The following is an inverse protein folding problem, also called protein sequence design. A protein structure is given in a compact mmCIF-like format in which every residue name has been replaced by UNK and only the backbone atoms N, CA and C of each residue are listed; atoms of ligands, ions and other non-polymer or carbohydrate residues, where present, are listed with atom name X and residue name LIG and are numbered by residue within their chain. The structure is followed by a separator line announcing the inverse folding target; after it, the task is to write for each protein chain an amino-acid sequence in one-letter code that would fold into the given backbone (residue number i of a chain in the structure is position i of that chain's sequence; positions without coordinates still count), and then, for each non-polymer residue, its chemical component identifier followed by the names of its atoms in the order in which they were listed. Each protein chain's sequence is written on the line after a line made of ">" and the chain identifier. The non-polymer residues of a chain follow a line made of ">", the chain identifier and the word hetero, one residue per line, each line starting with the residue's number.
data_IF_746570875932
#
_entry.id   IF_746570875932
#
_cell.length_a   1.000
_cell.length_b   1.000
_cell.length_c   1.000
_cell.angle_alpha   90.00
_cell.angle_beta   90.00
_cell.angle_gamma   90.00
#
_symmetry.space_group_name_H-M   'P 1'
#
loop_
_entity.id
_entity.type
_entity.pdbx_description
1 polymer ?
#
# COMPACT_ATOMS: atom_id res chain seq x y z
N UNK A 1 4.13 -20.50 25.00
CA UNK A 1 4.13 -19.38 24.67
C UNK A 1 3.37 -18.53 23.61
N UNK A 2 1.57 -18.76 23.94
CA UNK A 2 1.15 -18.04 22.63
C UNK A 2 1.19 -16.48 22.28
N UNK A 3 1.70 -16.38 21.52
CA UNK A 3 2.16 -14.70 21.13
C UNK A 3 0.64 -14.25 20.20
N UNK A 4 -0.33 -13.32 21.03
CA UNK A 4 -1.06 -13.08 20.55
C UNK A 4 -1.04 -12.23 19.34
N UNK A 5 -1.82 -13.50 18.37
CA UNK A 5 -2.20 -13.37 17.02
C UNK A 5 -2.28 -11.56 16.58
N UNK A 6 -3.05 -10.54 17.52
CA UNK A 6 -3.15 -8.99 17.43
C UNK A 6 -1.75 -8.30 17.59
N UNK A 7 -0.68 -8.86 17.91
CA UNK A 7 0.51 -8.12 18.51
C UNK A 7 1.42 -8.45 17.18
N UNK A 8 1.08 -9.13 16.38
CA UNK A 8 2.02 -9.50 15.24
C UNK A 8 2.07 -7.87 13.96
N UNK A 9 2.89 -7.18 13.34
CA UNK A 9 2.87 -6.52 12.55
C UNK A 9 1.91 -6.67 11.34
N UNK A 10 0.86 -5.53 10.93
CA UNK A 10 -0.06 -5.93 10.32
C UNK A 10 0.05 -6.79 8.88
N UNK A 11 1.39 -6.55 8.55
CA UNK A 11 2.22 -6.88 7.37
C UNK A 11 2.27 -8.44 6.87
N UNK A 12 2.92 -8.97 8.31
CA UNK A 12 2.85 -9.91 8.93
C UNK A 12 1.33 -11.33 8.65
N UNK A 13 0.59 -11.15 9.36
CA UNK A 13 -0.74 -11.11 9.33
C UNK A 13 -1.48 -11.16 8.08
N UNK A 14 -1.07 -9.91 7.05
CA UNK A 14 -1.76 -10.38 5.47
C UNK A 14 -0.63 -11.20 4.89
N UNK A 15 0.18 -11.20 4.92
CA UNK A 15 0.99 -12.60 4.28
C UNK A 15 0.69 -13.75 4.75
N UNK A 16 0.14 -14.02 5.90
CA UNK A 16 -0.49 -15.24 6.51
C UNK A 16 -1.56 -15.44 5.96
N UNK A 17 -2.11 -15.05 5.23
CA UNK A 17 -3.47 -14.57 4.42
C UNK A 17 -3.23 -14.98 2.88
N UNK A 18 -2.33 -15.42 2.44
CA UNK A 18 -1.55 -15.17 0.81
C UNK A 18 -1.36 -17.28 0.96
N UNK A 19 -1.43 -17.45 -0.16
CA UNK A 19 -1.46 -19.12 -0.12
C UNK A 19 -0.36 -19.51 -0.61
N UNK A 20 0.56 -20.51 0.29
CA UNK A 20 1.76 -21.04 0.32
C UNK A 20 3.13 -19.87 0.49
N UNK A 21 2.52 -18.69 0.93
CA UNK A 21 3.33 -17.78 1.24
C UNK A 21 4.43 -17.67 1.80
N UNK A 22 3.89 -18.57 3.36
CA UNK A 22 5.22 -18.67 4.13
C UNK A 22 6.38 -19.80 3.65
N UNK A 23 5.35 -20.70 2.75
CA UNK A 23 6.59 -21.81 2.55
C UNK A 23 7.44 -21.32 1.12
N UNK A 24 7.27 -20.88 0.37
CA UNK A 24 7.81 -20.12 -0.38
C UNK A 24 9.34 -19.07 0.11
N UNK A 25 8.40 -18.43 1.50
CA UNK A 25 9.62 -17.64 2.03
C UNK A 25 10.24 -18.18 2.91
N UNK A 26 10.34 -19.57 3.29
CA UNK A 26 10.95 -20.00 4.06
C UNK A 26 11.88 -21.34 3.24
N UNK A 27 11.36 -21.79 1.74
CA UNK A 27 12.43 -21.77 1.13
C UNK A 27 13.15 -20.72 -0.07
N UNK A 28 12.94 -19.91 0.09
CA UNK A 28 13.35 -18.63 -0.18
C UNK A 28 15.42 -18.28 0.84
N UNK A 29 14.33 -18.36 1.69
CA UNK A 29 15.25 -17.79 2.88
C UNK A 29 16.37 -19.26 3.54
N UNK A 30 16.29 -20.70 3.32
CA UNK A 30 16.78 -21.59 3.34
C UNK A 30 17.63 -21.88 2.07
N UNK A 31 17.13 -21.05 1.05
CA UNK A 31 18.36 -21.20 -0.36
C UNK A 31 19.13 -20.29 -0.13
N UNK A 32 18.74 -18.90 0.44
CA UNK A 32 19.64 -18.14 0.67
C UNK A 32 20.51 -18.25 1.91
N UNK A 33 20.26 -19.07 2.29
CA UNK A 33 21.31 -19.30 4.18
C UNK A 33 22.42 -20.66 3.13
N UNK A 34 21.98 -21.47 2.32
CA UNK A 34 23.10 -22.32 1.98
C UNK A 34 23.99 -21.74 1.06
N UNK A 35 23.62 -20.42 0.12
CA UNK A 35 24.47 -19.08 -0.57
C UNK A 35 26.05 -19.49 1.06
N UNK A 36 27.22 -19.45 -0.41
CA UNK A 36 28.59 -19.64 0.23
C UNK A 36 29.05 -18.58 -0.47
N UNK A 37 30.22 -18.08 0.00
CA UNK A 37 31.32 -17.13 -0.85
C UNK A 37 31.93 -18.33 -0.61
N UNK A 38 32.37 -18.26 -2.15
CA UNK A 38 33.75 -19.59 -2.41
C UNK A 38 34.43 -18.42 -3.22
N UNK A 39 35.49 -18.57 -2.64
CA UNK A 39 37.10 -17.72 -2.86
C UNK A 39 37.32 -17.99 -4.74
N UNK A 40 37.73 -16.89 -4.66
CA UNK A 40 38.44 -17.38 -6.45
C UNK A 40 39.27 -18.27 -6.40
N UNK A 41 39.01 -19.09 -7.58
CA UNK A 41 40.16 -19.79 -8.10
C UNK A 41 41.99 -19.22 -7.99
N UNK A 42 42.00 -17.96 -8.38
CA UNK A 42 42.99 -17.30 -8.07
C UNK A 42 43.89 -17.01 -6.60
N UNK A 43 43.03 -17.32 -5.78
CA UNK A 43 43.24 -17.49 -4.41
C UNK A 43 44.10 -19.06 -4.06
N UNK A 44 43.78 -19.97 -4.32
CA UNK A 44 43.92 -21.16 -4.83
C UNK A 44 45.30 -21.53 -5.18
N UNK A 45 45.51 -21.11 -6.68
CA UNK A 45 46.42 -21.34 -7.31
C UNK A 45 47.31 -20.47 -7.17
N UNK A 46 47.61 -19.12 -6.30
CA UNK A 46 48.63 -18.42 -5.75
C UNK A 46 48.96 -19.35 -4.49
N UNK A 47 48.63 -19.78 -3.66
CA UNK A 47 49.00 -20.70 -2.79
C UNK A 47 49.75 -22.01 -3.27
N UNK A 48 48.91 -22.36 -4.38
CA UNK A 48 50.22 -23.70 -4.93
C UNK A 48 51.08 -23.14 -5.70
N UNK A 49 51.38 -21.89 -6.38
CA UNK A 49 52.59 -21.43 -6.91
C UNK A 49 53.80 -20.99 -5.67
N UNK A 50 53.40 -20.88 -4.68
CA UNK A 50 54.57 -20.53 -3.30
C UNK A 50 54.71 -21.57 -2.79
N UNK A 51 53.83 -23.01 -2.53
CA UNK A 51 54.77 -24.05 -2.45
C UNK A 51 55.28 -24.82 -3.32
N UNK A 52 55.16 -24.46 -4.38
CA UNK A 52 55.66 -25.65 -5.82
C UNK A 52 57.09 -24.48 -5.93
N UNK A 53 57.47 -23.07 -5.83
CA UNK A 53 58.58 -22.28 -5.53
C UNK A 53 59.17 -22.56 -4.44
N UNK A 54 58.68 -22.76 -3.45
CA UNK A 54 59.76 -23.47 -2.23
C UNK A 54 60.19 -24.97 -2.40
N UNK A 55 59.18 -25.40 -2.76
CA UNK A 55 60.17 -27.13 -2.82
C UNK A 55 60.72 -27.07 -3.93
N UNK A 56 61.06 -26.43 -4.82
CA UNK A 56 61.83 -25.73 -6.33
C UNK A 56 63.44 -25.81 -5.47
N UNK A 57 63.15 -24.54 -4.89
CA UNK A 57 64.51 -23.70 -3.96
C UNK A 57 65.11 -24.68 -3.36
N UNK A 58 64.31 -25.69 -2.60
CA UNK A 58 64.97 -26.47 -1.54
C UNK A 58 65.28 -28.00 -2.07
N UNK A 59 64.79 -28.17 -3.78
CA UNK A 59 65.21 -29.01 -4.09
C UNK A 59 64.67 -30.74 -3.55
N UNK A 60 63.20 -30.17 -3.07
CA UNK A 60 62.35 -31.21 -2.26
C UNK A 60 61.78 -32.41 -3.05
N UNK A 61 62.07 -33.46 -3.07
CA UNK A 61 61.21 -34.81 -3.74
C UNK A 61 59.38 -34.79 -3.65
N UNK A 62 58.36 -33.77 -3.11
CA UNK A 62 57.62 -33.81 -3.07
C UNK A 62 56.60 -32.80 -4.08
N UNK A 63 57.30 -32.69 -5.00
CA UNK A 63 56.58 -32.28 -6.43
C UNK A 63 55.09 -33.05 -6.88
N UNK A 64 55.43 -34.01 -6.47
CA UNK A 64 54.49 -35.06 -7.39
C UNK A 64 53.07 -35.03 -6.25
N UNK A 65 53.19 -34.83 -4.79
CA UNK A 65 51.83 -35.40 -3.99
C UNK A 65 51.86 -33.81 -4.31
N UNK A 66 52.12 -32.33 -4.29
CA UNK A 66 51.67 -31.46 -4.44
C UNK A 66 50.95 -31.02 -5.41
N UNK A 67 51.73 -31.65 -6.42
CA UNK A 67 50.35 -31.98 -7.91
C UNK A 67 49.18 -32.70 -7.40
N UNK A 68 49.32 -33.99 -7.10
CA UNK A 68 48.18 -34.63 -6.49
C UNK A 68 47.15 -33.83 -5.47
N UNK A 69 47.97 -32.99 -4.46
CA UNK A 69 46.86 -32.27 -3.78
C UNK A 69 46.09 -31.12 -4.52
N UNK A 70 46.75 -30.26 -5.20
CA UNK A 70 46.46 -29.45 -6.32
C UNK A 70 45.23 -29.70 -7.57
N UNK A 71 45.14 -31.29 -7.73
CA UNK A 71 44.43 -31.47 -8.46
C UNK A 71 43.24 -31.62 -7.87
N UNK A 72 43.10 -32.28 -6.22
CA UNK A 72 41.93 -32.73 -5.52
C UNK A 72 41.44 -31.78 -5.34
N UNK A 73 41.76 -30.53 -4.79
CA UNK A 73 41.69 -29.13 -4.59
C UNK A 73 40.69 -28.38 -5.32
N UNK A 74 41.44 -28.62 -6.54
CA UNK A 74 40.73 -27.92 -7.62
C UNK A 74 39.53 -28.23 -8.00
N UNK A 75 39.35 -29.85 -7.53
CA UNK A 75 38.46 -30.73 -7.81
C UNK A 75 37.23 -30.17 -7.21
N UNK A 76 37.50 -30.06 -5.87
CA UNK A 76 36.86 -29.79 -4.66
C UNK A 76 36.04 -28.14 -4.67
N UNK A 77 36.93 -27.29 -5.05
CA UNK A 77 36.83 -25.81 -5.30
C UNK A 77 35.63 -25.96 -6.62
N UNK A 78 35.89 -26.32 -7.73
CA UNK A 78 35.04 -26.71 -9.10
C UNK A 78 33.52 -26.95 -8.33
N UNK A 79 33.65 -28.12 -7.49
CA UNK A 79 32.28 -29.05 -7.23
C UNK A 79 31.38 -27.61 -5.63
N UNK A 80 32.21 -26.91 -5.23
CA UNK A 80 31.64 -25.62 -4.32
C UNK A 80 31.30 -24.95 -5.43
N UNK A 81 32.18 -24.56 -6.33
CA UNK A 81 30.98 -23.18 -7.48
C UNK A 81 30.21 -23.75 -8.03
N UNK A 82 30.02 -24.93 -8.79
CA UNK A 82 28.92 -25.33 -9.72
C UNK A 82 27.53 -25.24 -8.36
N UNK A 83 27.98 -26.20 -7.46
CA UNK A 83 27.15 -25.88 -6.42
C UNK A 83 26.64 -24.52 -5.96
N UNK A 84 27.40 -23.77 -5.83
CA UNK A 84 27.27 -22.27 -5.29
C UNK A 84 26.32 -22.04 -6.23
N UNK A 85 26.46 -22.01 -7.59
CA UNK A 85 25.86 -21.61 -8.86
C UNK A 85 24.13 -22.37 -8.94
N UNK A 86 24.33 -23.21 -8.58
CA UNK A 86 22.82 -23.78 -8.65
C UNK A 86 21.81 -23.62 -7.23
N UNK A 87 22.49 -23.06 -6.30
CA UNK A 87 22.11 -22.78 -5.00
C UNK A 87 21.56 -21.29 -5.57
N UNK A 88 22.23 -20.68 -5.88
CA UNK A 88 21.80 -19.18 -6.60
C UNK A 88 20.65 -19.30 -7.28
N UNK A 89 20.83 -19.92 -8.56
CA UNK A 89 19.83 -20.00 -9.86
C UNK A 89 18.15 -20.53 -8.89
N UNK A 90 18.37 -21.45 -8.06
CA UNK A 90 17.35 -21.77 -7.39
C UNK A 90 16.83 -20.58 -6.39
N UNK A 91 17.72 -20.15 -5.64
CA UNK A 91 17.48 -19.04 -5.00
C UNK A 91 16.65 -17.71 -5.35
N UNK A 92 17.25 -17.49 -6.59
CA UNK A 92 16.18 -16.44 -7.58
C UNK A 92 15.23 -17.33 -8.52
N UNK A 93 15.63 -18.47 -8.77
CA UNK A 93 13.50 -19.02 -8.52
C UNK A 93 12.58 -18.71 -7.35
N UNK A 94 13.44 -19.14 -6.68
CA UNK A 94 12.05 -19.28 -5.26
C UNK A 94 11.74 -17.41 -4.94
N UNK A 95 12.42 -16.57 -4.92
CA UNK A 95 12.77 -15.20 -5.13
C UNK A 95 11.09 -14.80 -6.11
N UNK A 96 11.82 -15.10 -7.07
CA UNK A 96 10.33 -14.66 -7.98
C UNK A 96 8.71 -15.31 -7.38
N UNK A 97 8.93 -16.67 -7.16
CA UNK A 97 7.97 -17.47 -7.30
C UNK A 97 7.26 -16.41 -5.88
N UNK A 98 8.05 -16.27 -4.74
CA UNK A 98 7.54 -15.62 -3.93
C UNK A 98 6.95 -14.37 -4.49
N UNK A 99 7.45 -13.45 -4.83
CA UNK A 99 7.02 -12.20 -5.43
C UNK A 99 5.58 -12.25 -6.58
N UNK A 100 5.84 -13.36 -7.23
CA UNK A 100 4.01 -13.78 -8.24
C UNK A 100 3.49 -14.40 -7.35
N UNK A 101 3.63 -14.77 -6.11
CA UNK A 101 2.72 -15.13 -5.28
C UNK A 101 2.11 -14.05 -4.89
N UNK A 102 2.90 -12.71 -4.26
CA UNK A 102 2.50 -11.81 -3.36
C UNK A 102 1.78 -11.19 -4.78
N UNK A 103 2.53 -11.06 -5.92
CA UNK A 103 0.84 -10.27 -6.70
C UNK A 103 0.27 -10.56 -7.06
N UNK A 104 -0.15 -12.28 -7.17
CA UNK A 104 -1.21 -13.14 -7.93
C UNK A 104 -2.42 -12.62 -6.71
N UNK A 105 -1.86 -12.38 -5.18
CA UNK A 105 -2.93 -12.63 -4.00
C UNK A 105 -2.88 -11.09 -3.46
N UNK A 106 -2.95 -10.23 -4.84
CA UNK A 106 -3.64 -8.91 -4.05
C UNK A 106 -4.80 -8.75 -3.44
N UNK A 107 -5.83 -9.19 -4.33
CA UNK A 107 -7.37 -9.36 -4.36
C UNK A 107 -7.34 -9.80 -2.77
N UNK A 108 -6.55 -11.38 -2.15
CA UNK A 108 -6.75 -11.32 -0.68
C UNK A 108 -6.12 -10.42 0.35
N UNK A 109 -5.30 -10.19 0.57
CA UNK A 109 -4.28 -8.95 1.01
C UNK A 109 -5.17 -7.98 0.83
N UNK A 110 -6.28 -7.37 -0.05
CA UNK A 110 -7.23 -6.41 -0.15
C UNK A 110 -8.20 -6.58 0.98
N UNK A 111 -8.97 -7.95 0.62
CA UNK A 111 -10.16 -8.00 1.28
C UNK A 111 -9.63 -8.37 3.21
N UNK A 112 -8.56 -8.63 3.08
CA UNK A 112 -8.18 -9.10 4.76
C UNK A 112 -7.73 -7.43 5.26
N UNK A 113 -7.42 -6.83 4.63
CA UNK A 113 -7.01 -5.57 4.82
C UNK A 113 -8.69 -4.60 4.79
N UNK A 114 -9.37 -4.66 4.14
CA UNK A 114 -10.83 -4.48 4.60
C UNK A 114 -11.83 -4.33 6.16
N UNK A 115 -11.64 -6.18 5.69
CA UNK A 115 -11.57 -6.67 7.28
C UNK A 115 -10.78 -6.12 8.19
N UNK A 116 -9.72 -5.70 8.45
CA UNK A 116 -9.03 -4.45 9.73
C UNK A 116 -9.74 -3.46 9.71
N UNK A 117 -10.20 -2.43 8.38
CA UNK A 117 -10.26 -1.47 8.59
C UNK A 117 -11.49 -1.36 8.52
N UNK A 118 -12.78 -2.13 8.93
CA UNK A 118 -13.73 -2.57 9.42
C UNK A 118 -13.77 -2.36 10.87
N UNK A 119 -13.12 -3.53 11.09
CA UNK A 119 -12.58 -3.51 12.91
C UNK A 119 -12.01 -2.32 13.35
N UNK A 120 -11.08 -1.60 12.67
CA UNK A 120 -10.93 -0.41 13.58
C UNK A 120 -11.81 0.54 13.08
N UNK A 121 -12.37 0.97 12.06
CA UNK A 121 -13.39 1.66 12.32
C UNK A 121 -14.93 1.82 13.12
N UNK A 122 -14.54 0.34 13.54
CA UNK A 122 -15.86 0.16 14.81
C UNK A 122 -15.64 0.71 15.81
N UNK A 123 -14.06 0.58 16.32
CA UNK A 123 -13.30 0.69 17.38
C UNK A 123 -13.13 2.46 17.95
N UNK A 124 -12.98 3.01 16.30
CA UNK A 124 -13.18 4.38 16.35
C UNK A 124 -14.18 5.23 17.33
N UNK A 125 -15.24 4.14 15.88
CA UNK A 125 -16.75 4.75 16.20
C UNK A 125 -17.06 4.62 18.19
N UNK A 126 -16.58 3.96 18.91
CA UNK A 126 -16.75 3.14 20.00
C UNK A 126 -16.17 4.27 21.01
N UNK A 127 -14.80 4.71 20.45
CA UNK A 127 -14.14 5.71 21.23
C UNK A 127 -14.44 7.05 20.92
N UNK A 128 -15.72 7.34 20.08
CA UNK A 128 -15.60 8.59 19.43
C UNK A 128 -15.56 9.90 20.53
N UNK A 129 -16.25 10.08 21.11
CA UNK A 129 -15.79 10.95 22.57
C UNK A 129 -14.50 11.00 23.04
N UNK A 130 -13.62 9.86 23.25
CA UNK A 130 -12.53 9.72 23.29
C UNK A 130 -11.19 10.98 22.60
N UNK A 131 -11.80 10.55 21.06
CA UNK A 131 -11.25 10.99 19.87
C UNK A 131 -11.61 12.48 20.13
N UNK A 132 -12.49 13.30 20.41
CA UNK A 132 -13.40 14.46 19.94
C UNK A 132 -12.60 15.20 21.20
N UNK A 133 -12.20 14.65 22.45
CA UNK A 133 -11.54 15.33 23.51
C UNK A 133 -10.20 15.13 23.35
N UNK A 134 -9.59 14.89 22.63
CA UNK A 134 -7.97 13.92 22.70
C UNK A 134 -6.94 15.64 22.66
N UNK A 135 -6.73 15.82 23.11
CA UNK A 135 -5.71 17.15 23.76
C UNK A 135 -4.84 16.92 22.53
N UNK A 136 -4.17 18.48 21.89
CA UNK A 136 -3.49 18.69 21.12
C UNK A 136 -1.85 18.68 21.71
N UNK A 137 -1.67 18.04 22.52
CA UNK A 137 -0.28 17.85 23.09
C UNK A 137 -0.14 16.65 24.46
N UNK A 138 1.04 16.41 24.29
CA UNK A 138 1.35 15.12 25.32
C UNK A 138 1.30 15.63 26.92
N UNK A 139 1.61 17.07 27.18
CA UNK A 139 1.90 17.99 28.76
C UNK A 139 0.50 17.82 28.83
N UNK A 140 -0.63 17.78 27.71
CA UNK A 140 -1.78 18.54 28.62
C UNK A 140 -2.63 17.46 28.98
N UNK A 141 -2.56 16.26 28.46
CA UNK A 141 -2.40 14.51 28.07
C UNK A 141 -2.31 13.78 30.04
N UNK A 142 -0.65 14.44 30.09
CA UNK A 142 -0.13 13.96 31.02
C UNK A 142 -0.42 15.04 32.54
N UNK A 143 -0.35 16.42 32.06
CA UNK A 143 -1.93 16.76 33.28
C UNK A 143 -3.09 17.13 33.89
N UNK A 144 -3.50 16.10 32.64
CA UNK A 144 -4.86 15.42 33.23
C UNK A 144 -4.68 14.29 33.89
N UNK A 145 -3.75 13.77 34.17
CA UNK A 145 -3.32 12.02 35.14
C UNK A 145 -3.67 10.85 34.43
N UNK A 146 -3.52 10.51 35.03
CA UNK A 146 -3.68 8.63 34.78
C UNK A 146 -5.02 8.39 33.72
N UNK A 147 -6.31 8.89 33.67
CA UNK A 147 -7.44 9.23 32.48
C UNK A 147 -7.04 9.88 31.79
N UNK A 148 -5.90 11.09 31.38
CA UNK A 148 -6.04 11.56 30.53
C UNK A 148 -4.63 10.59 29.70
N UNK A 149 -4.06 10.48 30.35
CA UNK A 149 -2.58 9.42 29.51
C UNK A 149 -3.28 8.08 29.31
N UNK A 150 -4.16 7.61 29.48
CA UNK A 150 -5.02 6.16 28.86
C UNK A 150 -5.87 6.56 27.70
N UNK A 151 -6.38 7.80 27.44
CA UNK A 151 -6.60 8.27 26.64
C UNK A 151 -6.14 8.94 25.76
N UNK A 152 -5.27 9.29 25.77
CA UNK A 152 -4.03 9.37 25.08
C UNK A 152 -3.48 8.28 24.76
N UNK A 153 -2.50 7.31 25.15
CA UNK A 153 -2.60 5.98 24.48
C UNK A 153 -3.71 5.54 23.47
N UNK A 154 -4.70 5.35 23.53
CA UNK A 154 -5.79 4.92 23.20
C UNK A 154 -6.08 5.42 21.60
N UNK A 155 -5.65 6.97 21.86
CA UNK A 155 -6.10 7.53 20.37
C UNK A 155 -4.63 7.09 19.71
N UNK A 156 -3.75 7.76 20.11
CA UNK A 156 -2.09 7.22 19.14
C UNK A 156 -2.53 6.06 18.68
N UNK A 157 -2.64 4.83 19.53
CA UNK A 157 -3.11 3.03 18.98
C UNK A 157 -3.70 3.12 17.88
N UNK A 158 -4.84 4.23 17.95
CA UNK A 158 -5.84 4.14 16.85
C UNK A 158 -5.76 4.67 15.42
N UNK A 159 -4.77 5.57 15.68
CA UNK A 159 -3.97 6.76 14.58
C UNK A 159 -2.47 5.80 13.93
N UNK A 160 -2.09 5.02 14.74
CA UNK A 160 -0.81 4.67 14.06
C UNK A 160 -0.92 3.16 13.86
N UNK A 161 -2.40 2.45 14.16
CA UNK A 161 -3.00 1.46 13.21
C UNK A 161 -3.52 1.51 11.88
N UNK A 162 -4.59 2.96 12.27
CA UNK A 162 -4.88 3.23 10.57
C UNK A 162 -3.66 3.50 9.47
N UNK A 163 -3.07 4.20 10.09
CA UNK A 163 -1.15 4.51 9.39
C UNK A 163 -0.68 3.27 8.56
N UNK A 164 -0.75 2.80 9.68
CA UNK A 164 0.11 0.94 9.48
C UNK A 164 -0.98 0.27 8.07
N UNK A 165 -2.41 0.43 8.57
CA UNK A 165 -3.05 -0.42 7.33
C UNK A 165 -2.95 0.70 5.99
N UNK A 166 -3.09 2.08 5.72
CA UNK A 166 -2.73 2.55 4.91
C UNK A 166 -1.33 1.89 4.07
N UNK A 167 -0.32 2.40 4.82
CA UNK A 167 0.91 1.94 4.30
C UNK A 167 0.80 0.66 3.57
N UNK A 168 0.01 -0.30 4.69
CA UNK A 168 -0.07 -1.69 3.34
C UNK A 168 -1.10 -1.61 2.36
N UNK A 169 -2.12 -0.81 2.45
CA UNK A 169 -3.12 -0.50 1.12
C UNK A 169 -1.96 -0.38 0.04
N UNK A 170 -1.57 0.78 0.05
CA UNK A 170 -0.56 1.53 -0.54
C UNK A 170 0.20 0.51 -1.47
N UNK A 171 0.70 -0.45 -0.44
CA UNK A 171 1.83 -1.73 -1.03
C UNK A 171 1.31 -2.25 -2.39
N UNK A 172 -0.21 -2.81 -1.36
CA UNK A 172 -0.50 -3.64 -2.45
C UNK A 172 -1.16 -3.29 -4.13
N UNK A 173 -1.85 -1.92 -3.41
CA UNK A 173 -2.03 -0.64 -4.37
C UNK A 173 -0.99 -1.04 -5.82
N UNK A 174 0.30 -0.45 -5.08
CA UNK A 174 1.41 -0.15 -6.32
C UNK A 174 2.05 -1.55 -6.50
N UNK A 175 1.97 -2.84 -5.65
CA UNK A 175 2.47 -3.54 -6.79
C UNK A 175 1.29 -4.10 -7.45
N UNK A 176 -0.05 -3.94 -7.36
CA UNK A 176 -1.05 -4.52 -8.84
C UNK A 176 -0.94 -3.28 -9.88
N UNK A 177 -0.52 -2.23 -9.73
CA UNK A 177 -0.48 -1.07 -10.60
C UNK A 177 0.89 -1.14 -11.44
N UNK A 178 1.88 -1.74 -10.69
CA UNK A 178 3.31 -2.06 -11.67
C UNK A 178 4.32 -0.34 -10.78
N UNK A 179 3.25 0.78 -10.32
CA UNK A 179 4.27 1.97 -9.96
C UNK A 179 2.88 2.40 -8.63
N UNK A 180 3.44 4.21 -8.54
CA UNK A 180 2.63 5.08 -8.22
C UNK A 180 1.32 5.39 -8.55
N UNK A 181 0.11 4.90 -7.59
CA UNK A 181 -1.64 5.21 -8.07
C UNK A 181 -1.25 6.95 -7.82
N UNK A 182 -1.51 7.73 -8.23
CA UNK A 182 -2.41 8.87 -8.46
C UNK A 182 -3.17 8.98 -7.82
N UNK A 183 -3.69 9.97 -6.71
CA UNK A 183 -5.06 10.29 -5.67
C UNK A 183 -5.23 9.22 -4.91
N UNK A 184 -3.89 8.19 -4.75
CA UNK A 184 -3.92 7.55 -3.29
C UNK A 184 -4.59 8.28 -2.31
N UNK A 185 -4.04 9.21 -2.36
CA UNK A 185 -4.04 10.50 -0.36
C UNK A 185 -4.89 10.61 -1.03
N UNK A 186 -5.74 11.24 -1.92
CA UNK A 186 -7.40 11.97 -1.83
C UNK A 186 -8.08 11.07 -1.75
N UNK A 187 -8.49 9.85 -2.59
CA UNK A 187 -9.43 8.84 -3.31
C UNK A 187 -9.61 7.50 -2.43
N UNK A 188 -8.22 7.29 -1.91
CA UNK A 188 -8.47 6.17 -1.58
C UNK A 188 -8.65 5.68 -0.05
N UNK A 189 -9.39 6.78 0.76
CA UNK A 189 -9.51 6.83 2.68
C UNK A 189 -10.89 6.73 2.71
N UNK A 190 -11.78 7.42 1.49
CA UNK A 190 -13.50 7.76 2.12
C UNK A 190 -14.10 6.92 0.36
N UNK A 191 -14.90 6.75 0.72
CA UNK A 191 -16.42 6.85 -0.74
C UNK A 191 -16.53 7.71 -0.91
N UNK A 192 -16.87 9.00 0.28
CA UNK A 192 -17.55 9.98 -0.01
C UNK A 192 -16.12 11.19 -0.28
N UNK A 193 -15.50 10.98 -0.98
CA UNK A 193 -13.70 11.70 -1.23
C UNK A 193 -14.12 13.02 -1.41
N UNK A 194 -14.86 13.57 -2.17
CA UNK A 194 -15.19 14.55 -3.40
C UNK A 194 -15.96 15.92 -2.23
N UNK A 195 -16.78 15.06 -1.39
CA UNK A 195 -17.41 16.21 -0.21
C UNK A 195 -17.03 15.95 0.67
N UNK A 196 -15.82 14.92 1.12
CA UNK A 196 -14.98 15.40 2.50
C UNK A 196 -13.28 15.74 2.25
N UNK A 197 -13.14 15.50 1.50
CA UNK A 197 -11.14 15.73 1.07
C UNK A 197 -11.01 17.51 1.06
N UNK A 198 -10.45 17.96 1.85
CA UNK A 198 -10.14 19.33 1.09
C UNK A 198 -9.92 19.69 0.14
N UNK A 199 -8.79 18.37 -0.46
CA UNK A 199 -8.31 18.59 -1.95
C UNK A 199 -9.44 18.62 -3.16
N UNK A 200 -10.23 17.74 -2.95
CA UNK A 200 -11.51 17.80 -3.99
C UNK A 200 -12.50 19.49 -3.50
N UNK A 201 -12.37 19.96 -2.68
CA UNK A 201 -13.08 20.84 -2.33
C UNK A 201 -12.34 22.33 -2.80
N UNK A 202 -11.20 22.13 -3.40
CA UNK A 202 -10.76 23.55 -3.96
C UNK A 202 -10.82 23.29 -5.55
N UNK A 203 -10.87 22.13 -5.88
CA UNK A 203 -10.94 21.75 -7.79
C UNK A 203 -12.24 21.83 -8.13
N UNK A 204 -13.39 21.75 -6.99
CA UNK A 204 -14.59 22.47 -7.16
C UNK A 204 -14.94 24.04 -8.44
N UNK A 205 -14.88 23.81 -10.01
CA UNK A 205 -15.14 24.97 -10.84
C UNK A 205 -16.20 26.08 -10.28
N UNK A 206 -15.56 27.32 -9.34
CA UNK A 206 -16.11 28.30 -8.53
C UNK A 206 -16.64 29.11 -9.93
N UNK A 207 -16.26 29.19 -10.85
CA UNK A 207 -16.73 30.49 -12.18
C UNK A 207 -17.62 29.21 -13.15
N UNK A 208 -18.66 30.09 -13.87
CA UNK A 208 -19.45 30.31 -14.77
C UNK A 208 -20.82 29.69 -14.67
N UNK A 209 -21.33 30.02 -15.65
CA UNK A 209 -23.22 29.55 -15.48
C UNK A 209 -23.46 27.60 -15.38
N UNK A 210 -23.67 27.68 -14.73
CA UNK A 210 -24.79 25.86 -14.74
C UNK A 210 -25.83 25.87 -14.81
N UNK A 211 -26.78 25.55 -15.86
CA UNK A 211 -28.11 26.04 -15.99
C UNK A 211 -28.65 24.53 -14.95
N UNK A 212 -28.12 23.81 -14.88
CA UNK A 212 -28.52 22.71 -13.67
C UNK A 212 -28.21 22.96 -12.63
N UNK A 213 -29.70 23.79 -11.42
CA UNK A 213 -28.99 24.12 -9.92
C UNK A 213 -28.75 23.83 -8.95
N UNK A 214 -28.94 22.19 -9.50
CA UNK A 214 -28.46 20.92 -8.57
C UNK A 214 -26.83 20.72 -8.65
N UNK A 215 -26.69 20.71 -9.80
CA UNK A 215 -25.08 20.54 -10.33
C UNK A 215 -24.23 22.12 -9.33
N UNK A 216 -24.88 23.34 -9.86
CA UNK A 216 -24.25 24.57 -9.52
C UNK A 216 -24.23 24.53 -7.94
N UNK A 217 -25.58 24.26 -6.93
CA UNK A 217 -25.70 24.20 -5.54
C UNK A 217 -24.97 23.38 -4.99
N UNK A 218 -24.19 22.05 -5.77
CA UNK A 218 -23.31 20.45 -4.93
C UNK A 218 -22.26 21.29 -5.42
N UNK A 219 -21.35 22.20 -6.69
CA UNK A 219 -20.15 22.39 -6.97
C UNK A 219 -20.38 23.79 -5.94
N UNK A 220 -21.10 24.67 -5.62
CA UNK A 220 -20.70 26.12 -4.81
C UNK A 220 -21.10 25.51 -3.30
N UNK A 221 -21.59 24.51 -2.46
CA UNK A 221 -21.51 24.26 -1.50
C UNK A 221 -20.57 23.89 -0.07
N UNK A 222 -20.28 24.59 0.52
CA UNK A 222 -19.13 25.63 0.87
C UNK A 222 -17.65 24.84 1.90
N UNK A 223 -17.05 26.28 2.21
CA UNK A 223 -15.81 26.32 3.04
C UNK A 223 -14.35 25.47 2.35
N UNK A 224 -13.93 26.74 1.77
CA UNK A 224 -12.85 26.72 1.68
C UNK A 224 -11.11 26.62 2.30
N UNK A 225 -10.99 25.25 2.98
CA UNK A 225 -9.97 24.90 4.00
C UNK A 225 -8.93 23.99 2.20
N UNK A 226 -8.23 25.19 1.70
CA UNK A 226 -7.31 24.82 0.96
C UNK A 226 -6.11 24.19 1.18
N UNK A 227 -6.09 23.05 0.50
CA UNK A 227 -4.74 22.37 0.97
C UNK A 227 -4.05 22.18 -0.13
N UNK A 228 -2.69 22.54 -0.17
CA UNK A 228 -1.99 22.24 -1.76
C UNK A 228 -1.32 20.31 -2.01
N UNK A 229 -0.87 20.09 -2.85
CA UNK A 229 -1.06 18.84 -2.78
C UNK A 229 -0.10 18.16 -1.70
N UNK A 230 -1.05 17.19 -0.93
CA UNK A 230 -0.29 16.71 0.04
C UNK A 230 0.29 15.11 -0.49
N UNK A 231 1.24 14.90 0.44
CA UNK A 231 2.24 13.89 0.15
C UNK A 231 1.82 12.13 1.24
N UNK A 232 0.90 12.80 2.39
CA UNK A 232 0.47 11.95 3.19
C UNK A 232 -1.40 11.92 3.38
N UNK A 233 -1.63 10.77 4.17
CA UNK A 233 -3.34 10.45 4.19
C UNK A 233 -3.53 11.44 4.89
N UNK A 234 -3.21 12.13 5.94
CA UNK A 234 -3.63 13.27 7.13
C UNK A 234 -3.35 14.59 6.22
N UNK A 235 -4.84 14.79 5.74
CA UNK A 235 -4.63 16.49 6.61
C UNK A 235 -4.63 17.79 6.49
N UNK A 236 -3.79 18.66 6.39
CA UNK A 236 -3.35 19.79 7.06
C UNK A 236 -4.22 20.45 7.54
N UNK A 237 -5.48 20.82 7.24
CA UNK A 237 -6.77 20.97 7.53
C UNK A 237 -7.22 20.56 8.70
N UNK A 238 -7.39 19.58 9.00
CA UNK A 238 -7.83 17.96 10.28
C UNK A 238 -6.52 17.69 11.26
N UNK A 239 -6.59 17.99 12.42
CA UNK A 239 -5.77 17.42 13.04
C UNK A 239 -6.02 15.64 12.96
N UNK A 240 -5.37 14.78 13.39
CA UNK A 240 -5.35 13.28 13.02
C UNK A 240 -6.16 12.37 13.56
N UNK A 241 -6.78 12.70 14.82
CA UNK A 241 -8.08 12.18 15.53
C UNK A 241 -9.55 12.63 14.75
N UNK A 242 -9.33 14.13 14.12
CA UNK A 242 -10.48 14.94 13.67
C UNK A 242 -10.87 13.85 11.90
N UNK A 243 -9.74 13.93 11.22
CA UNK A 243 -9.79 13.24 10.22
C UNK A 243 -9.54 11.42 10.00
N UNK A 244 -9.35 10.96 11.11
CA UNK A 244 -9.72 9.39 11.57
C UNK A 244 -11.47 9.61 11.94
N UNK A 245 -11.98 10.13 12.86
CA UNK A 245 -13.57 10.89 13.02
C UNK A 245 -14.34 10.74 11.71
N UNK A 246 -13.68 11.95 10.43
CA UNK A 246 -14.09 12.48 9.95
C UNK A 246 -14.30 10.86 8.79
N UNK A 247 -13.13 9.82 7.93
CA UNK A 247 -13.31 9.15 7.38
C UNK A 247 -14.14 8.05 8.11
N UNK A 248 -13.90 7.58 9.49
CA UNK A 248 -15.21 6.88 10.23
C UNK A 248 -16.61 7.61 9.93
N UNK A 249 -17.08 8.58 9.87
CA UNK A 249 -18.23 9.01 9.33
C UNK A 249 -18.79 9.35 8.27
N UNK A 250 -17.72 8.81 7.07
CA UNK A 250 -18.28 8.77 5.78
C UNK A 250 -18.04 7.80 5.20
N UNK A 251 -18.09 6.60 5.20
CA UNK A 251 -18.30 5.22 4.58
C UNK A 251 -16.56 5.58 4.02
N UNK A 252 -16.03 4.41 5.26
CA UNK A 252 -14.49 4.15 5.32
C UNK A 252 -14.44 3.39 4.12
N UNK A 253 -12.99 3.54 2.75
CA UNK A 253 -13.18 2.83 1.61
C UNK A 253 -11.58 2.46 1.70
N UNK A 254 -11.24 1.19 1.12
CA UNK A 254 -10.47 0.54 0.51
C UNK A 254 -10.09 0.04 -0.68
N UNK A 255 -10.41 0.96 -2.13
CA UNK A 255 -10.49 0.35 -3.29
C UNK A 255 -8.92 -0.36 -3.61
N UNK A 256 -9.29 -0.89 -4.50
CA UNK A 256 -8.26 -1.24 -5.56
C UNK A 256 -7.24 -0.63 -6.09
N UNK A 257 -6.36 -0.66 -6.92
CA UNK A 257 -5.39 0.23 -7.80
C UNK A 257 -6.17 1.30 -8.76
N UNK A 258 -7.09 0.21 -9.87
CA UNK A 258 -7.70 0.29 -10.43
C UNK A 258 -8.95 1.30 -10.53
N UNK A 259 -9.67 1.08 -9.64
CA UNK A 259 -10.58 1.76 -8.67
C UNK A 259 -10.23 3.00 -8.14
N UNK A 260 -8.68 3.49 -7.97
CA UNK A 260 -8.15 4.41 -7.08
C UNK A 260 -8.27 5.24 -8.56
N UNK A 261 -7.64 4.86 -9.61
CA UNK A 261 -6.56 5.56 -10.74
C UNK A 261 -8.12 6.17 -11.33
N UNK A 262 -9.21 5.38 -11.65
CA UNK A 262 -10.19 5.84 -12.59
C UNK A 262 -11.27 6.35 -11.68
N UNK A 263 -11.44 6.37 -10.73
CA UNK A 263 -11.85 7.18 -9.15
C UNK A 263 -11.38 8.72 -9.49
N UNK A 264 -10.21 8.91 -9.20
CA UNK A 264 -9.51 10.24 -9.79
C UNK A 264 -9.52 10.61 -11.04
N UNK A 265 -9.32 9.98 -11.76
CA UNK A 265 -9.32 10.51 -13.59
C UNK A 265 -10.98 11.24 -13.38
N UNK A 266 -11.74 10.55 -13.30
CA UNK A 266 -13.38 11.20 -12.90
C UNK A 266 -13.65 11.99 -12.25
N UNK A 267 -13.10 11.89 -11.31
CA UNK A 267 -13.22 13.25 -10.11
C UNK A 267 -12.46 14.86 -10.62
N UNK A 268 -11.32 14.07 -11.35
CA UNK A 268 -10.79 15.69 -12.26
C UNK A 268 -11.22 15.94 -13.20
N UNK A 269 -12.32 15.11 -14.24
CA UNK A 269 -12.58 15.22 -15.51
C UNK A 269 -13.85 16.07 -14.82
N UNK A 270 -14.50 15.97 -13.50
CA UNK A 270 -15.88 16.22 -12.74
C UNK A 270 -15.70 17.91 -11.97
N UNK A 271 -14.65 17.69 -11.58
CA UNK A 271 -14.23 19.50 -11.21
C UNK A 271 -13.87 20.51 -11.54
N UNK A 272 -13.37 19.94 -13.33
CA UNK A 272 -12.68 20.98 -14.34
C UNK A 272 -12.78 21.82 -14.57
N UNK A 273 -14.61 21.57 -15.12
CA UNK A 273 -15.22 22.58 -15.63
C UNK A 273 -16.58 22.59 -15.20
N UNK A 274 -17.48 23.98 -15.20
CA UNK A 274 -18.68 23.97 -14.98
C UNK A 274 -19.26 23.04 -16.24
N UNK A 275 -20.67 22.43 -15.97
CA UNK A 275 -21.19 22.08 -17.22
C UNK A 275 -22.08 23.47 -17.43
N UNK A 276 -22.06 23.88 -19.04
CA UNK A 276 -23.16 24.97 -19.43
C UNK A 276 -24.13 24.55 -20.45
N UNK A 277 -24.22 23.62 -20.46
CA UNK A 277 -25.18 22.55 -21.76
C UNK A 277 -25.73 21.52 -21.52
N UNK A 278 -26.95 21.17 -22.44
CA UNK A 278 -27.66 19.57 -21.63
C UNK A 278 -26.87 18.42 -21.95
N UNK A 279 -25.79 18.72 -22.71
CA UNK A 279 -24.66 17.57 -23.58
C UNK A 279 -23.57 17.32 -22.11
N UNK A 280 -22.94 18.25 -21.61
CA UNK A 280 -22.40 18.19 -20.71
C UNK A 280 -22.45 18.48 -19.09
N UNK A 281 -24.07 18.70 -19.20
CA UNK A 281 -24.72 17.94 -18.07
C UNK A 281 -25.15 16.80 -18.05
N UNK A 282 -25.70 16.49 -18.75
CA UNK A 282 -25.77 14.93 -18.95
C UNK A 282 -24.66 13.78 -19.07
N UNK A 283 -23.39 13.90 -19.36
CA UNK A 283 -22.25 13.69 -18.90
C UNK A 283 -21.87 13.66 -17.86
N UNK A 284 -22.33 15.21 -16.99
CA UNK A 284 -21.81 14.83 -15.72
C UNK A 284 -22.39 14.13 -14.88
N UNK A 285 -23.86 13.73 -14.86
CA UNK A 285 -24.41 12.66 -14.23
C UNK A 285 -23.77 11.14 -14.56
N UNK A 286 -23.94 10.91 -15.80
CA UNK A 286 -23.18 10.20 -16.33
C UNK A 286 -21.82 9.61 -15.51
N UNK A 287 -20.60 11.01 -15.34
CA UNK A 287 -19.28 10.44 -14.62
C UNK A 287 -19.79 10.16 -13.25
N UNK A 288 -20.92 10.38 -12.95
CA UNK A 288 -20.89 10.55 -11.24
C UNK A 288 -21.48 9.23 -11.18
N UNK A 289 -22.91 8.47 -12.13
CA UNK A 289 -22.95 7.48 -12.16
C UNK A 289 -21.69 6.53 -12.29
N UNK A 290 -21.25 6.21 -13.27
CA UNK A 290 -19.34 6.14 -12.93
C UNK A 290 -18.72 5.65 -11.65
N UNK A 291 -18.50 6.87 -11.14
CA UNK A 291 -18.00 6.49 -9.85
C UNK A 291 -19.28 5.87 -9.00
N UNK A 292 -20.47 5.78 -8.59
CA UNK A 292 -21.33 5.30 -7.99
C UNK A 292 -20.66 3.51 -8.31
N UNK A 293 -20.58 3.36 -9.64
CA UNK A 293 -20.48 2.02 -10.12
C UNK A 293 -19.16 1.54 -9.51
N UNK A 294 -17.92 2.20 -9.66
CA UNK A 294 -16.91 2.18 -8.85
C UNK A 294 -17.02 1.95 -7.27
N UNK A 295 -17.95 2.37 -6.17
CA UNK A 295 -18.37 2.06 -5.05
C UNK A 295 -18.19 3.47 -4.57
N UNK A 296 -17.84 4.51 -5.42
CA UNK A 296 -18.16 5.86 -4.31
C UNK A 296 -19.58 6.38 -4.08
N UNK A 297 -19.54 7.22 -3.41
CA UNK A 297 -20.80 7.94 -2.58
C UNK A 297 -20.62 9.56 -2.81
N UNK A 298 -21.73 9.72 -3.37
CA UNK A 298 -21.82 11.12 -3.46
C UNK A 298 -23.49 11.90 -3.45
N UNK A 299 -23.35 13.18 -2.42
CA UNK A 299 -24.54 13.68 -2.32
C UNK A 299 -25.64 14.07 -3.14
N UNK A 300 -24.99 14.17 -4.43
CA UNK A 300 -25.64 14.56 -5.86
C UNK A 300 -26.73 13.57 -5.73
N UNK A 301 -27.94 13.89 -5.94
CA UNK A 301 -29.31 13.03 -6.41
C UNK A 301 -29.15 13.13 -8.04
N UNK A 302 -28.96 12.19 -8.69
CA UNK A 302 -29.55 12.08 -10.40
C UNK A 302 -30.66 12.57 -10.12
N UNK A 303 -31.32 13.40 -11.21
CA UNK A 303 -33.00 13.55 -11.89
C UNK A 303 -33.29 11.95 -11.89
N UNK A 304 -34.47 11.67 -11.37
CA UNK A 304 -34.90 10.18 -11.78
C UNK A 304 -35.33 10.35 -12.77
N UNK A 305 -34.38 9.21 -13.66
CA UNK A 305 -34.72 9.09 -15.14
C UNK A 305 -36.33 8.94 -14.94
N UNK A 306 -37.04 9.45 -15.23
CA UNK A 306 -38.77 9.18 -15.67
C UNK A 306 -38.41 8.11 -16.30
N UNK A 307 -39.77 7.40 -16.56
CA UNK A 307 -39.92 6.30 -17.24
C UNK A 307 -40.07 6.62 -18.49
N UNK A 308 -39.62 6.55 -19.67
CA UNK A 308 -39.88 6.79 -21.08
C UNK A 308 -41.42 6.97 -21.41
N UNK A 309 -41.88 7.53 -20.94
CA UNK A 309 -43.43 7.91 -21.19
C UNK A 309 -43.58 8.44 -22.47
N UNK A 310 -43.81 7.75 -23.40
CA UNK A 310 -44.71 7.79 -24.95
C UNK A 310 -43.88 9.00 -26.24
N UNK A 311 -43.42 8.31 -27.12
CA UNK A 311 -44.13 8.75 -28.48
C UNK A 311 -44.57 7.29 -29.02
N UNK A 312 -45.32 7.22 -29.59
CA UNK A 312 -46.70 7.95 -30.16
C UNK A 312 -47.47 7.00 -30.87
N UNK A 313 -48.83 6.56 -30.84
CA UNK A 313 -50.14 6.75 -31.74
C UNK A 313 -50.40 4.73 -32.12
N UNK A 314 -51.15 4.44 -32.06
CA UNK A 314 -52.53 4.56 -32.55
C UNK A 314 -53.85 4.76 -31.68
#
# INVERSE_FOLDING_TARGET
>A
MRVNVKERPLKERVLDQIPRYRELQNRRDRLRSLLRIVPPASDLNLAYAEQITAAADTGADNLDDLRDRFAADRQNWTAAAEFNTLVRDAWYHASSETENAQKASVPIALDYLRGELTALMNEVREHREVLQAHPDSAEEAIGAGPAGLKSWKTVNTLIDRYQELRTEHRVYVNLRFGGTVKGFDTCAQSARFLEMDPWWRRCRSTGGTCNDTRIAAWLHNREHHAEGNRTNIWPHSYTQPQWLLAVADNDPWLPDANTIDRANQIATELLGRMPSNNSEITSFYRRIAELTALGAVVDLTTPDTAPATTAHAH
#
